data_IF_500450660163
#
_entry.id   IF_500450660163
#
_cell.length_a   1.000
_cell.length_b   1.000
_cell.length_c   1.000
_cell.angle_alpha   90.00
_cell.angle_beta   90.00
_cell.angle_gamma   90.00
#
_symmetry.space_group_name_H-M   'P 1'
#
loop_
_entity.id
_entity.type
_entity.pdbx_description
1 polymer ?
#
# COMPACT_ATOMS: atom_id res chain seq x y z
N UNK A 1 19.01 -7.33 -13.78
CA UNK A 1 18.34 -7.32 -15.24
C UNK A 1 19.33 -7.57 -16.33
N UNK A 2 20.30 -6.73 -16.08
CA UNK A 2 21.62 -7.03 -17.30
C UNK A 2 21.98 -8.35 -17.49
N UNK A 3 22.42 -9.28 -16.33
CA UNK A 3 22.64 -10.43 -16.45
C UNK A 3 21.33 -11.12 -16.91
N UNK A 4 20.75 -11.25 -16.67
CA UNK A 4 19.13 -11.88 -17.55
C UNK A 4 19.18 -11.14 -19.17
N UNK A 5 19.23 -10.25 -19.17
CA UNK A 5 19.31 -9.84 -20.51
C UNK A 5 20.45 -10.41 -21.31
N UNK A 6 21.79 -10.32 -20.94
CA UNK A 6 23.42 -10.63 -20.98
C UNK A 6 22.85 -12.30 -21.65
N UNK A 7 22.23 -13.05 -20.58
CA UNK A 7 21.78 -14.56 -20.54
C UNK A 7 20.69 -14.82 -22.09
N UNK A 8 19.95 -13.74 -22.40
CA UNK A 8 18.54 -13.89 -23.20
C UNK A 8 19.74 -13.42 -24.34
N UNK A 9 20.75 -12.39 -24.36
CA UNK A 9 21.41 -12.24 -25.74
C UNK A 9 22.34 -13.62 -26.13
N UNK A 10 22.73 -13.87 -25.50
CA UNK A 10 23.76 -15.38 -25.35
C UNK A 10 23.00 -16.38 -25.85
N UNK A 11 21.47 -16.79 -25.70
CA UNK A 11 20.97 -17.74 -26.26
C UNK A 11 20.49 -17.70 -27.63
N UNK A 12 19.79 -16.22 -28.01
CA UNK A 12 19.98 -15.51 -29.07
C UNK A 12 20.84 -16.15 -30.39
N UNK A 13 22.16 -15.54 -30.15
CA UNK A 13 23.24 -15.68 -30.95
C UNK A 13 23.66 -17.18 -31.05
N UNK A 14 23.47 -18.18 -30.03
CA UNK A 14 23.25 -19.74 -30.18
C UNK A 14 21.91 -19.90 -30.84
N UNK A 15 21.36 -19.52 -31.57
CA UNK A 15 19.66 -19.54 -31.95
C UNK A 15 18.98 -20.39 -31.41
N UNK A 16 18.92 -20.62 -30.22
CA UNK A 16 18.28 -21.35 -29.09
C UNK A 16 17.40 -20.43 -28.81
N UNK A 17 16.45 -20.41 -28.71
CA UNK A 17 14.89 -19.86 -28.34
C UNK A 17 14.85 -20.80 -26.93
N UNK A 18 14.84 -19.85 -25.45
CA UNK A 18 15.01 -20.48 -24.16
C UNK A 18 13.30 -20.80 -24.08
N UNK A 19 13.11 -21.69 -23.24
CA UNK A 19 11.57 -22.34 -22.71
C UNK A 19 11.33 -22.05 -21.68
N UNK A 20 10.20 -20.94 -21.56
CA UNK A 20 8.99 -20.57 -21.08
C UNK A 20 7.99 -21.52 -20.05
N UNK A 21 7.89 -21.38 -19.04
CA UNK A 21 6.78 -21.54 -18.28
C UNK A 21 5.66 -20.40 -17.70
N UNK A 22 4.30 -19.89 -17.67
CA UNK A 22 3.95 -19.40 -17.02
C UNK A 22 3.53 -19.54 -15.73
N UNK A 23 3.61 -19.49 -14.58
CA UNK A 23 2.89 -19.55 -13.36
C UNK A 23 2.02 -18.55 -12.41
N UNK A 24 0.57 -18.98 -12.44
CA UNK A 24 0.18 -18.10 -11.70
C UNK A 24 -0.03 -18.33 -10.57
N UNK A 25 -0.28 -17.73 -9.15
CA UNK A 25 -0.59 -18.47 -7.86
C UNK A 25 -1.03 -16.80 -7.63
N UNK A 26 -2.46 -16.90 -6.85
CA UNK A 26 -3.67 -16.10 -6.32
C UNK A 26 -4.58 -16.24 -5.35
N UNK A 27 -5.12 -15.42 -4.72
CA UNK A 27 -6.27 -15.43 -4.11
C UNK A 27 -7.70 -15.80 -4.70
N UNK A 28 -7.84 -15.19 -5.69
CA UNK A 28 -9.22 -15.52 -6.50
C UNK A 28 -8.84 -15.39 -8.03
N UNK A 29 -9.73 -16.72 -8.64
CA UNK A 29 -9.75 -17.03 -10.21
C UNK A 29 -10.02 -15.56 -10.71
N UNK A 30 -10.35 -14.63 -10.49
CA UNK A 30 -10.60 -13.46 -11.03
C UNK A 30 -9.96 -12.00 -11.22
N UNK A 31 -8.26 -12.05 -10.77
CA UNK A 31 -7.57 -11.53 -10.78
C UNK A 31 -7.13 -11.52 -12.04
N UNK A 32 -7.62 -10.16 -12.64
CA UNK A 32 -6.74 -10.02 -14.32
C UNK A 32 -5.29 -10.49 -14.56
N UNK A 33 -4.59 -11.17 -14.50
CA UNK A 33 -3.44 -11.26 -15.09
C UNK A 33 -2.72 -10.06 -15.99
N UNK A 34 -1.62 -9.66 -15.50
CA UNK A 34 -0.87 -8.88 -16.35
C UNK A 34 -0.24 -9.91 -17.75
N UNK A 35 -0.32 -9.16 -18.89
CA UNK A 35 0.48 -9.80 -19.53
C UNK A 35 1.84 -9.86 -19.99
N UNK A 36 2.58 -11.32 -20.36
CA UNK A 36 3.90 -11.62 -19.73
C UNK A 36 4.76 -10.74 -21.48
N UNK A 37 5.31 -10.01 -20.59
CA UNK A 37 5.94 -8.90 -21.18
C UNK A 37 7.61 -9.36 -21.93
N UNK A 38 7.31 -10.73 -21.59
CA UNK A 38 8.63 -11.85 -22.18
C UNK A 38 8.21 -12.84 -23.10
N UNK A 39 6.65 -12.45 -23.61
CA UNK A 39 6.34 -13.65 -24.19
C UNK A 39 6.88 -14.15 -25.74
N UNK A 40 7.07 -12.90 -26.22
CA UNK A 40 8.45 -12.80 -27.82
C UNK A 40 9.40 -13.11 -27.38
N UNK A 41 10.05 -13.50 -26.59
CA UNK A 41 11.72 -13.72 -25.64
C UNK A 41 11.99 -14.89 -25.55
N UNK A 42 10.94 -15.92 -25.59
CA UNK A 42 11.11 -17.60 -25.22
C UNK A 42 9.81 -18.50 -25.72
N UNK A 43 10.22 -19.57 -25.78
CA UNK A 43 9.08 -20.80 -26.25
C UNK A 43 7.87 -20.79 -25.23
N UNK A 44 6.59 -20.97 -25.29
CA UNK A 44 5.97 -21.35 -24.39
C UNK A 44 4.91 -22.39 -25.10
N UNK A 45 4.92 -22.47 -26.51
CA UNK A 45 4.46 -23.71 -27.26
C UNK A 45 3.46 -24.59 -26.48
N UNK A 46 4.46 -25.52 -26.08
CA UNK A 46 3.70 -26.37 -24.98
C UNK A 46 3.64 -26.82 -23.48
N UNK A 47 3.75 -25.56 -23.25
CA UNK A 47 3.58 -24.87 -21.98
C UNK A 47 2.51 -24.37 -21.41
N UNK A 48 1.10 -24.44 -21.70
CA UNK A 48 0.35 -23.86 -21.33
C UNK A 48 0.51 -23.27 -20.20
N UNK A 49 -0.21 -21.99 -19.87
CA UNK A 49 -0.47 -21.27 -18.55
C UNK A 49 -1.11 -21.78 -17.30
N UNK A 50 -0.20 -21.87 -16.11
CA UNK A 50 -0.89 -22.65 -15.37
C UNK A 50 -1.09 -21.65 -14.50
N UNK A 51 -2.32 -22.06 -13.28
CA UNK A 51 -3.07 -21.29 -12.61
C UNK A 51 -2.89 -22.53 -11.04
N UNK A 52 -2.68 -21.30 -9.81
CA UNK A 52 -3.42 -22.68 -8.49
C UNK A 52 -3.92 -21.25 -7.63
N UNK A 53 -5.23 -21.47 -7.31
CA UNK A 53 -5.94 -20.94 -6.12
C UNK A 53 -5.61 -20.90 -5.11
N UNK A 54 -5.33 -20.14 -4.28
CA UNK A 54 -5.33 -20.74 -2.82
C UNK A 54 -6.14 -19.78 -1.90
N UNK A 55 -6.82 -20.63 -1.02
CA UNK A 55 -7.84 -20.06 -0.32
C UNK A 55 -7.35 -19.36 1.08
N UNK A 56 -7.01 -18.01 1.23
CA UNK A 56 -6.24 -17.41 2.37
C UNK A 56 -7.64 -16.87 2.55
N UNK A 57 -8.12 -17.48 4.16
CA UNK A 57 -8.69 -17.21 5.37
C UNK A 57 -7.25 -15.84 5.90
N UNK A 58 -7.87 -14.81 6.09
CA UNK A 58 -7.12 -13.24 6.91
C UNK A 58 -6.37 -14.36 8.05
N UNK A 59 -6.94 -15.11 8.64
CA UNK A 59 -6.23 -15.59 9.42
C UNK A 59 -5.26 -17.18 9.13
N UNK A 60 -4.36 -16.85 9.24
CA UNK A 60 -3.31 -18.33 9.32
C UNK A 60 -3.93 -19.23 9.94
N UNK A 61 -4.04 -19.22 10.64
CA UNK A 61 -4.60 -20.87 11.70
C UNK A 61 -5.71 -21.62 10.71
N UNK A 62 -6.25 -21.30 9.91
CA UNK A 62 -7.37 -21.09 9.05
C UNK A 62 -7.20 -21.97 7.69
N UNK A 63 -5.73 -21.94 7.18
CA UNK A 63 -5.39 -21.94 5.98
C UNK A 63 -5.19 -23.79 6.17
N UNK A 64 -5.08 -24.53 5.21
CA UNK A 64 -5.46 -25.53 4.53
C UNK A 64 -4.18 -26.20 4.10
N UNK A 65 -3.30 -26.83 5.21
CA UNK A 65 -2.11 -27.55 4.70
C UNK A 65 -0.88 -26.63 4.50
N UNK A 66 0.44 -27.32 4.10
CA UNK A 66 2.26 -26.24 4.55
C UNK A 66 1.97 -25.64 2.85
N UNK A 67 1.71 -24.34 2.82
CA UNK A 67 1.53 -23.52 1.66
C UNK A 67 3.28 -24.04 0.96
N UNK A 68 3.77 -23.85 2.16
CA UNK A 68 5.26 -23.68 1.47
C UNK A 68 5.77 -25.06 0.54
N UNK A 69 5.72 -26.14 1.06
CA UNK A 69 4.97 -27.52 0.52
C UNK A 69 4.22 -27.72 -1.49
N UNK A 70 3.17 -27.04 -1.21
CA UNK A 70 2.40 -26.79 -2.55
C UNK A 70 3.32 -26.09 -3.07
N UNK A 71 3.68 -24.64 -2.73
CA UNK A 71 4.32 -23.89 -3.78
C UNK A 71 5.57 -24.52 -4.20
N UNK A 72 6.44 -25.14 -3.65
CA UNK A 72 7.47 -25.86 -3.93
C UNK A 72 7.41 -27.06 -4.89
N UNK A 73 6.26 -27.79 -5.05
CA UNK A 73 5.27 -28.74 -5.45
C UNK A 73 5.44 -28.50 -6.49
N UNK A 74 4.00 -27.13 -6.66
CA UNK A 74 3.92 -26.46 -7.63
C UNK A 74 4.92 -25.79 -8.69
N UNK A 75 6.28 -25.56 -8.04
CA UNK A 75 7.10 -24.71 -8.84
C UNK A 75 8.22 -25.88 -8.93
N UNK A 76 7.88 -27.46 -9.13
CA UNK A 76 9.09 -28.63 -8.81
C UNK A 76 9.11 -29.27 -10.87
N UNK A 77 9.95 -30.14 -11.32
CA UNK A 77 9.81 -30.43 -11.99
C UNK A 77 8.85 -31.45 -12.80
N UNK A 78 8.36 -32.00 -11.58
CA UNK A 78 7.84 -33.11 -11.87
C UNK A 78 6.48 -32.73 -12.33
N UNK A 79 5.86 -31.84 -11.72
CA UNK A 79 4.38 -30.47 -11.84
C UNK A 79 4.68 -30.65 -13.46
N UNK A 80 5.55 -29.58 -13.71
CA UNK A 80 6.40 -29.31 -14.69
C UNK A 80 5.86 -30.11 -16.01
N UNK A 81 6.33 -31.41 -15.85
CA UNK A 81 6.49 -32.64 -16.69
C UNK A 81 4.78 -32.88 -16.79
N UNK A 82 4.02 -32.80 -15.94
CA UNK A 82 2.64 -33.43 -16.00
C UNK A 82 1.83 -32.26 -16.74
N UNK A 83 2.15 -30.65 -17.02
CA UNK A 83 1.92 -30.15 -17.35
C UNK A 83 2.14 -29.59 -19.01
N UNK A 84 3.08 -30.45 -19.55
CA UNK A 84 3.65 -30.70 -20.83
C UNK A 84 2.52 -31.06 -21.80
N UNK A 85 2.28 -30.26 -22.71
CA UNK A 85 1.52 -30.96 -23.60
C UNK A 85 1.78 -31.66 -25.21
N UNK A 86 3.22 -31.63 -24.94
CA UNK A 86 3.39 -31.77 -26.29
C UNK A 86 4.12 -33.34 -26.21
N UNK A 87 5.30 -34.06 -27.15
CA UNK A 87 5.16 -35.36 -27.67
C UNK A 87 5.78 -35.73 -26.06
N UNK A 88 5.31 -36.82 -24.99
CA UNK A 88 6.23 -37.40 -23.92
C UNK A 88 7.46 -37.89 -23.97
N UNK A 89 8.30 -38.47 -25.03
CA UNK A 89 9.24 -39.04 -25.87
C UNK A 89 10.19 -37.70 -25.51
N UNK A 90 10.16 -36.46 -25.41
CA UNK A 90 11.14 -35.52 -25.24
C UNK A 90 10.18 -34.36 -25.03
N UNK A 91 10.53 -34.18 -23.55
CA UNK A 91 9.87 -33.11 -22.76
C UNK A 91 11.25 -32.33 -21.98
N UNK A 92 10.99 -30.79 -22.64
CA UNK A 92 12.04 -30.41 -22.71
C UNK A 92 12.42 -29.64 -21.03
N UNK A 93 13.79 -29.43 -20.92
CA UNK A 93 13.70 -28.75 -19.44
C UNK A 93 12.97 -27.24 -19.86
N UNK A 94 12.65 -26.52 -18.47
CA UNK A 94 12.13 -25.38 -18.44
C UNK A 94 13.45 -24.63 -18.42
N UNK A 95 13.71 -23.74 -19.10
CA UNK A 95 15.02 -22.73 -19.13
C UNK A 95 14.12 -21.15 -17.89
N UNK A 96 12.77 -20.70 -18.18
CA UNK A 96 12.48 -19.83 -17.13
C UNK A 96 11.31 -19.86 -16.46
N UNK A 97 10.99 -19.59 -15.59
CA UNK A 97 9.55 -19.68 -14.69
C UNK A 97 9.39 -18.49 -15.01
N UNK A 98 7.99 -17.73 -15.64
CA UNK A 98 7.40 -16.31 -15.16
C UNK A 98 6.52 -16.69 -14.35
N UNK A 99 6.82 -16.23 -13.15
CA UNK A 99 5.86 -16.21 -11.87
C UNK A 99 4.81 -14.74 -11.38
N UNK A 100 3.73 -14.96 -11.58
CA UNK A 100 2.95 -14.09 -11.16
C UNK A 100 2.54 -14.43 -9.62
N UNK A 101 2.82 -13.77 -8.43
CA UNK A 101 2.49 -14.40 -7.03
C UNK A 101 2.14 -13.15 -6.25
N UNK A 102 1.19 -13.66 -5.98
CA UNK A 102 0.31 -12.22 -5.00
C UNK A 102 1.40 -12.32 -3.92
N UNK A 103 1.64 -11.33 -3.44
CA UNK A 103 2.96 -11.13 -2.04
C UNK A 103 1.91 -10.54 -0.66
N UNK A 104 0.33 -11.29 -0.69
CA UNK A 104 0.03 -10.79 0.45
C UNK A 104 0.05 -12.13 0.98
N UNK A 105 0.42 -13.07 0.56
CA UNK A 105 0.72 -14.44 0.97
C UNK A 105 2.11 -14.61 1.94
N UNK A 106 1.92 -14.64 2.88
CA UNK A 106 3.48 -15.40 3.76
C UNK A 106 3.84 -16.89 3.75
N UNK A 107 3.98 -17.64 2.74
CA UNK A 107 4.15 -18.79 2.54
C UNK A 107 5.68 -19.53 2.55
N UNK A 108 6.66 -18.41 2.17
CA UNK A 108 8.19 -18.54 2.69
C UNK A 108 8.52 -19.02 3.69
N UNK A 109 8.48 -20.12 4.56
CA UNK A 109 9.22 -20.28 5.77
C UNK A 109 10.64 -19.50 6.04
N UNK A 110 10.78 -18.23 5.43
CA UNK A 110 12.41 -17.87 5.16
C UNK A 110 12.70 -16.65 6.20
N UNK A 111 13.53 -16.54 7.01
CA UNK A 111 12.98 -15.35 8.13
C UNK A 111 13.82 -13.97 6.99
N UNK A 112 14.34 -14.03 6.52
CA UNK A 112 15.15 -13.02 5.45
C UNK A 112 13.97 -12.91 4.18
N UNK A 113 12.71 -13.55 4.31
CA UNK A 113 11.74 -13.16 3.50
C UNK A 113 10.62 -12.21 4.34
N UNK A 114 11.07 -12.21 5.57
CA UNK A 114 10.52 -11.31 6.69
C UNK A 114 11.09 -9.60 7.22
N UNK A 115 12.49 -10.02 6.08
CA UNK A 115 12.75 -8.64 6.26
C UNK A 115 12.29 -7.62 5.07
N UNK A 116 11.86 -6.41 5.65
CA UNK A 116 11.09 -5.50 5.18
C UNK A 116 11.82 -5.03 3.77
N UNK A 117 11.67 -4.81 2.70
CA UNK A 117 12.02 -4.09 1.63
C UNK A 117 12.65 -2.44 1.71
N UNK A 118 13.72 -2.35 1.83
CA UNK A 118 13.66 -0.73 2.26
C UNK A 118 12.80 0.24 0.78
N UNK A 119 12.33 1.53 1.21
CA UNK A 119 11.62 2.28 0.36
C UNK A 119 13.17 3.01 -0.58
N UNK A 120 12.73 3.35 -1.62
CA UNK A 120 13.41 3.91 -2.76
C UNK A 120 14.06 5.47 -2.12
N UNK A 121 15.14 5.44 -2.30
CA UNK A 121 16.04 6.60 -1.95
C UNK A 121 15.45 8.04 -2.06
N UNK A 122 14.30 8.01 -3.19
CA UNK A 122 13.97 9.20 -3.63
C UNK A 122 12.73 9.56 -2.99
N UNK A 123 11.94 8.53 -2.87
CA UNK A 123 10.66 8.21 -2.10
C UNK A 123 10.82 8.91 -0.34
N UNK A 124 12.12 8.48 0.31
CA UNK A 124 12.81 8.34 1.36
C UNK A 124 13.54 10.45 1.15
N UNK A 125 13.91 10.81 0.50
CA UNK A 125 14.08 12.12 0.27
C UNK A 125 12.86 12.92 0.04
N UNK A 126 12.32 12.68 -0.54
CA UNK A 126 10.41 13.61 -0.99
C UNK A 126 10.02 13.70 0.29
N UNK A 127 10.00 12.59 1.10
CA UNK A 127 9.07 12.66 2.72
C UNK A 127 10.11 13.20 3.91
N UNK A 128 11.35 12.89 3.46
CA UNK A 128 12.55 14.23 4.54
C UNK A 128 12.04 15.69 3.89
N UNK A 129 11.79 16.23 2.74
CA UNK A 129 11.63 17.41 2.44
C UNK A 129 10.17 17.95 3.14
N UNK A 130 8.99 16.99 2.52
CA UNK A 130 7.87 17.38 3.14
C UNK A 130 7.62 17.17 5.36
N UNK A 131 8.71 16.68 5.41
CA UNK A 131 8.66 16.54 7.17
C UNK A 131 9.46 17.68 7.17
N UNK A 132 10.22 18.31 6.86
CA UNK A 132 11.21 19.27 6.95
C UNK A 132 10.45 20.19 7.15
N UNK A 133 9.65 21.21 5.76
CA UNK A 133 8.88 21.87 5.86
C UNK A 133 7.51 21.95 7.10
N UNK A 134 7.41 21.12 7.46
CA UNK A 134 6.32 21.01 8.02
C UNK A 134 6.36 20.69 9.57
N UNK A 135 7.73 20.87 9.86
CA UNK A 135 8.15 20.73 11.37
C UNK A 135 7.96 21.80 12.31
N UNK A 136 7.52 21.52 13.67
CA UNK A 136 7.27 20.67 14.29
C UNK A 136 5.86 20.64 13.93
N UNK A 137 5.49 19.11 13.54
CA UNK A 137 3.82 18.79 12.96
C UNK A 137 3.44 17.59 14.25
N UNK A 138 2.05 17.20 13.72
CA UNK A 138 1.31 16.35 14.40
C UNK A 138 0.71 15.06 12.95
N UNK A 139 1.46 14.09 13.06
CA UNK A 139 1.06 13.26 11.49
C UNK A 139 -0.59 12.84 12.58
N UNK A 140 -2.06 12.30 11.34
CA UNK A 140 -2.31 11.84 11.92
C UNK A 140 -2.90 11.10 10.84
N UNK A 141 -3.01 9.40 10.82
CA UNK A 141 -3.98 8.16 10.30
C UNK A 141 -5.06 8.24 10.41
N UNK A 142 -6.07 8.36 9.44
CA UNK A 142 -7.73 8.26 10.14
C UNK A 142 -8.41 6.97 8.31
N UNK A 143 -8.66 5.91 9.28
CA UNK A 143 -8.58 5.11 8.14
C UNK A 143 -10.12 4.77 8.49
N UNK A 144 -11.15 5.35 7.53
CA UNK A 144 -12.88 5.19 7.39
C UNK A 144 -13.04 4.44 6.81
N UNK A 145 -12.76 3.68 5.38
CA UNK A 145 -13.29 2.73 4.74
C UNK A 145 -13.78 1.64 5.95
N UNK A 146 -15.23 1.73 5.36
CA UNK A 146 -15.92 0.32 6.18
C UNK A 146 -15.98 0.23 7.78
N UNK A 147 -15.81 1.31 8.21
CA UNK A 147 -15.77 1.90 9.70
C UNK A 147 -17.31 1.56 10.40
N UNK A 148 -17.99 0.80 11.10
CA UNK A 148 -19.12 0.73 11.66
C UNK A 148 -19.24 0.62 13.21
N UNK A 149 -20.24 1.54 13.78
CA UNK A 149 -21.09 2.37 13.22
C UNK A 149 -20.56 3.76 12.52
N UNK A 150 -21.19 3.87 11.74
CA UNK A 150 -21.26 5.24 11.05
C UNK A 150 -21.06 6.72 11.87
N UNK A 151 -22.03 6.55 13.21
CA UNK A 151 -22.80 7.90 14.00
C UNK A 151 -21.23 7.65 15.01
N UNK A 152 -20.30 6.51 15.01
CA UNK A 152 -18.93 7.22 15.23
C UNK A 152 -18.56 8.37 15.11
N UNK A 153 -18.32 8.74 13.83
CA UNK A 153 -17.41 9.45 12.90
C UNK A 153 -17.38 10.50 13.36
N UNK A 154 -18.46 11.83 13.90
CA UNK A 154 -18.22 12.83 14.26
C UNK A 154 -17.32 12.81 15.69
N UNK A 155 -18.39 11.99 16.85
CA UNK A 155 -17.32 12.48 18.02
C UNK A 155 -16.29 12.23 18.04
N UNK A 156 -16.13 11.02 17.18
CA UNK A 156 -14.52 10.78 16.93
C UNK A 156 -13.38 11.99 16.01
N UNK A 157 -14.29 12.94 15.31
CA UNK A 157 -13.89 13.87 15.13
C UNK A 157 -13.56 15.07 15.48
N UNK A 158 -14.70 15.37 16.51
CA UNK A 158 -14.12 16.06 18.50
C UNK A 158 -13.04 15.70 18.78
N UNK A 159 -12.94 14.70 19.28
CA UNK A 159 -11.63 13.78 19.63
C UNK A 159 -10.53 14.28 19.12
N UNK A 160 -10.28 14.04 17.62
CA UNK A 160 -9.22 14.44 16.69
C UNK A 160 -8.99 15.77 17.21
N UNK A 161 -10.04 16.64 17.21
CA UNK A 161 -9.39 18.22 16.94
C UNK A 161 -9.10 18.50 18.33
N UNK A 162 -9.81 17.63 19.35
CA UNK A 162 -9.63 18.20 21.11
C UNK A 162 -8.24 17.97 20.86
N UNK A 163 -7.51 17.18 20.70
CA UNK A 163 -6.17 16.15 20.98
C UNK A 163 -5.00 17.15 20.23
N UNK A 164 -5.41 17.58 19.23
CA UNK A 164 -4.85 18.45 18.10
C UNK A 164 -4.65 19.53 18.73
N UNK A 165 -5.38 20.19 19.55
CA UNK A 165 -5.47 21.45 19.93
C UNK A 165 -4.83 21.50 21.46
N UNK A 166 -5.15 20.59 22.33
CA UNK A 166 -4.07 20.04 23.20
C UNK A 166 -2.39 20.20 22.83
N UNK A 167 -2.07 19.22 21.78
CA UNK A 167 -0.54 19.28 21.41
C UNK A 167 -0.32 20.75 21.44
N UNK A 168 -1.31 21.54 20.48
CA UNK A 168 -0.39 22.94 19.88
C UNK A 168 -0.50 23.93 20.88
N UNK A 169 -0.82 23.70 22.20
CA UNK A 169 -0.29 24.65 23.49
C UNK A 169 -0.71 25.89 23.50
N UNK A 170 -2.00 26.11 22.51
CA UNK A 170 -2.87 27.75 22.03
C UNK A 170 -1.45 27.97 21.18
N UNK A 171 -0.56 27.58 20.27
CA UNK A 171 -0.31 27.95 18.74
C UNK A 171 -0.71 26.93 17.70
N UNK A 172 -0.56 27.81 16.70
CA UNK A 172 -0.92 26.86 15.31
C UNK A 172 0.38 25.78 15.56
N UNK A 173 -0.44 24.29 15.27
CA UNK A 173 0.56 23.22 14.53
C UNK A 173 0.58 22.88 13.10
N UNK A 174 1.31 22.30 13.19
CA UNK A 174 1.08 21.66 11.77
C UNK A 174 0.36 20.14 11.79
N UNK A 175 -0.43 20.22 10.82
CA UNK A 175 -1.17 18.72 10.76
C UNK A 175 -0.91 17.86 9.43
N UNK A 176 -0.25 16.98 9.19
CA UNK A 176 -0.49 16.26 8.22
C UNK A 176 -1.79 14.95 8.37
N UNK A 177 -2.71 15.42 7.22
CA UNK A 177 -3.44 14.20 7.86
C UNK A 177 -2.94 13.38 6.25
N UNK A 178 -2.83 11.78 7.09
CA UNK A 178 -3.24 10.63 6.15
C UNK A 178 -4.68 9.49 6.38
N UNK A 179 -5.35 9.63 5.07
CA UNK A 179 -6.31 9.33 5.72
C UNK A 179 -6.86 8.61 3.64
N UNK A 180 -7.85 7.55 4.06
CA UNK A 180 -8.67 7.07 2.94
C UNK A 180 -9.62 7.54 1.97
N UNK A 181 -10.17 8.64 2.94
CA UNK A 181 -11.10 9.64 2.71
C UNK A 181 -10.93 10.46 1.19
N UNK A 182 -11.82 10.25 0.16
CA UNK A 182 -10.91 11.50 -1.21
C UNK A 182 -11.27 13.10 -0.74
N UNK A 183 -9.97 13.71 -0.66
CA UNK A 183 -9.94 14.54 -0.92
C UNK A 183 -10.53 15.71 -1.55
N UNK A 184 -10.76 15.16 -3.05
CA UNK A 184 -11.16 16.26 -3.90
C UNK A 184 -13.00 16.29 -4.43
N UNK A 185 -13.60 15.54 -3.64
CA UNK A 185 -15.44 15.33 -3.52
C UNK A 185 -15.84 16.28 -3.75
N UNK A 186 -15.64 17.39 -3.27
CA UNK A 186 -16.13 19.01 -3.29
C UNK A 186 -15.89 19.44 -5.07
N UNK A 187 -14.85 18.94 -5.26
CA UNK A 187 -14.64 19.36 -6.94
C UNK A 187 -14.83 18.24 -8.04
N UNK A 188 -15.38 18.90 -9.34
CA UNK A 188 -16.39 18.34 -10.45
C UNK A 188 -15.37 16.57 -11.07
N UNK A 189 -14.42 16.45 -10.61
CA UNK A 189 -12.87 15.88 -10.43
C UNK A 189 -12.79 14.62 -9.17
N UNK A 190 -13.23 14.84 -8.93
CA UNK A 190 -13.31 13.78 -7.36
C UNK A 190 -12.78 12.36 -7.59
N UNK A 191 -12.14 11.73 -7.32
CA UNK A 191 -11.93 9.99 -6.77
C UNK A 191 -11.27 9.75 -5.64
N UNK A 192 -11.74 8.54 -5.03
CA UNK A 192 -10.87 7.93 -3.92
C UNK A 192 -9.20 8.50 -4.14
N UNK A 193 -8.45 8.48 -3.15
CA UNK A 193 -7.18 8.62 -2.84
C UNK A 193 -6.78 7.37 -2.83
N UNK A 194 -7.58 6.21 -2.02
CA UNK A 194 -7.63 4.72 -1.89
C UNK A 194 -8.43 3.87 -2.90
N UNK A 195 -7.87 2.85 -3.25
CA UNK A 195 -7.85 1.83 -4.05
C UNK A 195 -9.47 1.08 -3.38
N UNK A 196 -9.04 1.04 -1.95
CA UNK A 196 -9.95 0.22 -1.12
C UNK A 196 -11.17 1.15 -0.72
N UNK A 197 -11.23 2.56 -0.85
CA UNK A 197 -12.56 2.58 -0.05
C UNK A 197 -12.99 3.40 -1.56
N UNK A 198 -14.45 2.56 -1.51
CA UNK A 198 -15.13 2.65 -3.11
C UNK A 198 -16.18 3.88 -2.60
N UNK A 199 -17.01 4.28 -3.90
CA UNK A 199 -17.77 5.66 -3.77
C UNK A 199 -18.65 5.16 -3.11
N UNK A 200 -19.56 4.07 -3.44
CA UNK A 200 -20.98 3.48 -2.52
C UNK A 200 -20.43 3.23 -1.56
N UNK A 201 -19.33 3.18 -0.45
CA UNK A 201 -18.99 2.70 0.84
C UNK A 201 -18.96 4.73 1.26
N UNK A 202 -19.09 5.49 0.91
CA UNK A 202 -19.15 7.25 1.11
C UNK A 202 -20.12 7.14 1.48
N UNK A 203 -20.33 8.09 2.76
CA UNK A 203 -22.05 8.21 3.43
C UNK A 203 -21.31 9.84 4.36
N UNK A 204 -22.91 10.24 4.30
CA UNK A 204 -22.88 11.73 4.40
C UNK A 204 -22.27 11.76 6.37
N UNK A 205 -22.05 10.86 7.03
CA UNK A 205 -21.04 10.56 8.11
C UNK A 205 -19.80 11.24 7.66
N UNK A 206 -19.23 10.74 6.73
CA UNK A 206 -18.26 10.85 6.43
C UNK A 206 -17.94 11.88 6.03
N UNK A 207 -18.49 13.01 5.23
CA UNK A 207 -18.34 14.05 4.98
C UNK A 207 -18.64 15.02 6.15
N UNK A 208 -19.55 14.90 6.97
CA UNK A 208 -19.82 16.06 8.37
C UNK A 208 -18.91 15.76 9.13
N UNK A 209 -17.54 14.27 9.51
CA UNK A 209 -17.09 14.64 10.60
C UNK A 209 -15.83 14.80 9.76
N UNK A 210 -15.52 14.85 8.48
CA UNK A 210 -14.30 15.35 7.67
C UNK A 210 -14.66 16.90 7.69
N UNK A 211 -15.42 17.19 7.15
CA UNK A 211 -16.02 18.73 7.05
C UNK A 211 -15.56 19.62 8.88
N UNK A 212 -16.56 18.62 9.48
CA UNK A 212 -15.95 19.44 11.06
C UNK A 212 -14.48 19.08 11.24
N UNK A 213 -13.31 18.17 11.17
CA UNK A 213 -12.13 18.56 11.34
C UNK A 213 -11.98 19.62 10.48
N UNK A 214 -11.82 19.71 9.51
CA UNK A 214 -11.41 21.27 8.42
C UNK A 214 -11.78 21.90 8.52
N UNK A 215 -12.68 22.96 9.20
CA UNK A 215 -13.54 24.01 9.78
C UNK A 215 -12.94 24.35 10.70
N UNK A 216 -12.03 23.30 11.91
CA UNK A 216 -11.35 23.48 13.51
C UNK A 216 -9.70 23.42 13.43
N UNK A 217 -9.10 22.66 12.18
CA UNK A 217 -7.93 22.96 11.90
C UNK A 217 -7.40 22.70 10.52
N UNK A 218 -6.07 23.52 10.41
CA UNK A 218 -5.56 23.30 9.33
C UNK A 218 -4.85 22.13 9.08
N UNK A 219 -4.92 21.52 7.77
CA UNK A 219 -4.21 19.96 7.22
C UNK A 219 -3.73 20.53 6.21
N UNK A 220 -2.74 19.58 6.02
CA UNK A 220 -1.92 19.16 5.18
C UNK A 220 -2.00 17.89 4.38
N UNK A 221 -2.38 17.92 3.04
CA UNK A 221 -2.50 16.26 3.03
C UNK A 221 -1.69 15.89 1.62
N UNK A 222 -1.62 14.80 1.36
CA UNK A 222 -0.95 14.34 -0.18
C UNK A 222 -2.07 14.19 -1.54
N UNK A 223 -2.14 14.53 -2.33
CA UNK A 223 -2.60 13.87 -3.61
C UNK A 223 -1.91 13.63 -4.86
N UNK A 224 -2.09 12.68 -5.64
CA UNK A 224 -1.27 11.80 -7.16
C UNK A 224 -1.23 12.88 -7.95
N UNK A 225 -0.36 13.47 -8.57
CA UNK A 225 -0.32 14.31 -9.67
C UNK A 225 -0.18 13.60 -11.16
N UNK A 226 -1.17 13.78 -11.93
CA UNK A 226 -1.29 12.84 -13.16
C UNK A 226 -0.61 13.93 -14.02
N UNK A 227 -0.60 13.52 -15.40
CA UNK A 227 0.13 14.64 -16.39
C UNK A 227 -1.71 14.67 -16.86
N UNK A 228 -1.63 16.53 -17.05
CA UNK A 228 -2.72 17.77 -16.96
C UNK A 228 -3.66 17.81 -15.81
N UNK A 229 -3.34 16.75 -14.74
CA UNK A 229 -4.32 18.01 -13.59
C UNK A 229 -3.92 18.85 -12.78
N UNK A 230 -4.98 19.36 -13.01
CA UNK A 230 -4.96 20.57 -12.67
C UNK A 230 -5.58 20.85 -11.09
N UNK A 231 -4.84 20.79 -9.77
CA UNK A 231 -5.72 20.77 -8.61
C UNK A 231 -6.58 22.07 -8.02
N UNK A 232 -7.49 21.89 -8.57
CA UNK A 232 -9.05 23.13 -7.75
C UNK A 232 -8.56 23.42 -6.64
N UNK A 233 -7.23 24.60 -6.05
CA UNK A 233 -7.18 25.15 -5.13
C UNK A 233 -8.13 26.09 -4.77
N UNK A 234 -9.09 26.56 -5.54
CA UNK A 234 -9.93 27.91 -5.36
C UNK A 234 -11.36 26.55 -4.91
N UNK A 235 -11.29 25.48 -5.08
CA UNK A 235 -12.32 24.25 -4.56
C UNK A 235 -12.22 23.68 -3.27
N UNK A 236 -11.28 23.95 -2.81
CA UNK A 236 -10.88 23.17 -1.39
C UNK A 236 -10.94 24.18 0.11
N UNK A 237 -11.13 23.38 0.91
CA UNK A 237 -12.08 24.12 1.89
C UNK A 237 -10.46 25.28 2.44
N UNK A 238 -10.95 26.06 3.15
CA UNK A 238 -10.42 26.79 3.77
C UNK A 238 -9.21 26.11 5.05
N UNK A 239 -7.88 26.31 4.82
CA UNK A 239 -7.16 26.00 6.02
C UNK A 239 -6.23 23.89 5.27
N UNK A 240 -6.70 23.84 3.71
CA UNK A 240 -6.03 22.90 3.46
C UNK A 240 -4.74 23.56 2.95
N UNK A 241 -4.07 22.09 2.75
CA UNK A 241 -2.94 22.30 1.90
C UNK A 241 -2.86 21.16 1.23
N UNK A 242 -2.55 20.63 0.03
CA UNK A 242 -2.63 19.93 -0.97
C UNK A 242 -0.93 19.93 -1.60
N UNK A 243 -0.05 19.00 -1.30
CA UNK A 243 1.34 18.19 -1.44
C UNK A 243 1.11 17.86 -2.87
N UNK A 244 1.39 17.90 -4.19
CA UNK A 244 1.24 16.90 -5.22
C UNK A 244 2.19 16.04 -5.20
N UNK A 245 2.24 14.73 -5.11
CA UNK A 245 3.16 13.75 -5.33
C UNK A 245 2.89 13.31 -6.91
N UNK A 246 4.27 13.15 -7.41
CA UNK A 246 4.34 12.14 -8.54
C UNK A 246 4.78 10.74 -8.78
N UNK A 247 3.77 10.18 -9.19
CA UNK A 247 4.20 9.01 -9.12
C UNK A 247 5.32 8.04 -9.23
N UNK A 248 6.07 8.78 -11.05
CA UNK A 248 7.66 8.73 -10.92
C UNK A 248 7.30 7.25 -11.92
N UNK A 249 5.72 6.83 -11.90
CA UNK A 249 5.51 5.17 -12.67
C UNK A 249 4.52 5.42 -14.39
N UNK A 250 4.75 4.79 -14.74
CA UNK A 250 3.80 4.61 -15.63
C UNK A 250 3.02 3.10 -16.71
N UNK A 251 1.41 3.03 -16.00
CA UNK A 251 1.24 4.58 -15.47
C UNK A 251 0.76 4.63 -14.19
N UNK A 252 0.81 5.85 -13.80
CA UNK A 252 0.80 6.63 -12.09
C UNK A 252 -0.07 5.41 -11.30
N UNK A 253 0.87 5.03 -10.40
CA UNK A 253 0.39 3.90 -8.78
C UNK A 253 -0.08 5.30 -7.70
N UNK A 254 -0.97 5.11 -7.57
CA UNK A 254 -1.99 6.00 -6.33
C UNK A 254 -1.15 5.29 -4.74
N UNK A 255 -0.67 3.70 -5.30
CA UNK A 255 -0.03 3.14 -3.99
C UNK A 255 1.53 4.36 -3.44
N UNK A 256 1.90 4.66 -4.53
CA UNK A 256 3.27 5.93 -4.16
C UNK A 256 2.45 6.47 -2.80
N UNK A 257 0.91 7.32 -2.47
CA UNK A 257 1.12 8.11 -1.80
C UNK A 257 1.30 7.04 -0.16
N UNK A 258 0.65 6.12 -0.06
CA UNK A 258 0.30 5.47 0.70
C UNK A 258 2.13 5.14 1.29
N UNK A 259 2.90 5.31 0.15
CA UNK A 259 4.61 5.53 0.77
C UNK A 259 4.72 6.28 1.45
N UNK A 260 4.74 7.50 0.36
CA UNK A 260 5.09 8.90 0.88
C UNK A 260 4.16 9.41 2.38
N UNK A 261 3.40 9.00 2.88
CA UNK A 261 2.67 9.40 3.82
C UNK A 261 2.89 8.27 4.47
N UNK A 262 2.71 7.50 4.74
CA UNK A 262 4.21 6.91 5.90
C UNK A 262 5.56 7.28 6.41
N UNK A 263 6.35 7.72 5.24
CA UNK A 263 7.05 7.77 5.36
C UNK A 263 7.73 9.31 6.16
N UNK A 264 6.49 10.23 5.71
CA UNK A 264 6.36 11.74 6.17
C UNK A 264 6.17 11.22 8.23
N UNK A 265 4.81 10.55 8.49
CA UNK A 265 4.10 10.58 9.53
C UNK A 265 5.46 9.66 10.13
N UNK A 266 6.04 8.90 9.86
CA UNK A 266 7.47 8.31 10.78
C UNK A 266 8.50 9.52 10.97
N UNK A 267 8.67 10.55 10.88
CA UNK A 267 9.42 11.85 11.12
C UNK A 267 8.27 12.77 11.76
N UNK A 268 7.58 12.69 12.21
CA UNK A 268 6.14 13.49 12.82
C UNK A 268 6.91 13.68 14.71
N UNK A 269 7.15 14.66 14.99
CA UNK A 269 6.57 14.77 16.30
C UNK A 269 5.82 13.73 17.53
N UNK A 270 4.38 14.06 16.77
CA UNK A 270 3.22 13.59 17.35
C UNK A 270 2.63 12.25 15.89
N UNK A 271 2.24 11.45 16.63
CA UNK A 271 1.47 10.20 15.90
C UNK A 271 0.38 10.26 16.36
N UNK A 272 -0.84 10.29 15.66
CA UNK A 272 -1.91 10.05 16.49
C UNK A 272 -3.24 9.07 15.28
N UNK A 273 -3.40 7.94 15.28
CA UNK A 273 -4.46 7.32 15.11
C UNK A 273 -5.84 6.88 15.95
N UNK A 274 -6.24 6.60 15.12
CA UNK A 274 -8.24 6.49 15.35
C UNK A 274 -8.76 4.86 16.19
N UNK A 275 -9.19 5.12 17.38
CA UNK A 275 -9.31 3.79 18.09
C UNK A 275 -9.87 2.47 16.87
N UNK A 276 -8.96 1.39 16.93
CA UNK A 276 -9.51 0.54 16.35
C UNK A 276 -10.94 0.08 16.64
N UNK A 277 -11.56 -0.12 15.59
CA UNK A 277 -12.52 -0.70 15.04
C UNK A 277 -14.62 0.48 15.79
N UNK A 278 -13.78 1.65 16.29
CA UNK A 278 -14.57 2.82 16.46
C UNK A 278 -14.12 3.95 15.74
N UNK A 279 -13.10 4.76 15.84
CA UNK A 279 -12.36 5.62 15.47
C UNK A 279 -11.90 5.40 14.15
N UNK A 280 -10.97 4.35 14.25
CA UNK A 280 -10.72 3.94 12.79
C UNK A 280 -10.15 2.59 12.25
N UNK A 281 -10.27 2.45 11.44
CA UNK A 281 -10.23 0.76 10.95
C UNK A 281 -8.96 0.13 11.29
N UNK A 282 -8.62 -1.17 12.36
CA UNK A 282 -7.93 -1.93 12.18
C UNK A 282 -6.55 -1.94 10.78
N UNK A 283 -5.85 -1.41 11.00
CA UNK A 283 -4.65 -1.32 9.70
C UNK A 283 -3.37 -1.89 9.81
N UNK A 284 -2.31 -2.31 8.83
CA UNK A 284 -1.59 -3.13 8.98
C UNK A 284 -0.81 -1.61 8.96
N UNK A 285 -0.92 -0.63 8.01
CA UNK A 285 -0.50 0.50 7.47
C UNK A 285 -0.11 1.24 9.00
N UNK A 286 -1.45 1.44 9.65
CA UNK A 286 -0.39 2.42 10.91
C UNK A 286 0.11 1.43 11.72
N UNK A 287 0.08 0.29 12.13
CA UNK A 287 0.89 -0.40 12.89
C UNK A 287 2.26 -0.50 12.69
N UNK A 288 2.65 -0.59 11.34
CA UNK A 288 3.60 -0.24 10.74
C UNK A 288 4.55 0.92 10.98
N UNK A 289 3.89 2.42 11.19
CA UNK A 289 4.04 3.47 11.61
C UNK A 289 4.56 3.54 12.65
N UNK A 290 3.24 3.12 13.66
CA UNK A 290 3.66 2.87 15.19
C UNK A 290 4.80 2.14 15.79
N UNK A 291 5.33 0.67 14.47
CA UNK A 291 6.13 0.32 15.14
C UNK A 291 7.71 0.55 14.62
N UNK A 292 7.86 1.49 13.61
CA UNK A 292 9.18 2.25 12.95
C UNK A 292 9.00 3.68 13.80
N UNK A 293 8.07 4.15 14.44
CA UNK A 293 8.38 5.26 15.25
C UNK A 293 8.85 4.98 16.74
N UNK A 294 8.17 3.72 17.59
CA UNK A 294 8.48 3.24 18.87
C UNK A 294 9.91 2.94 18.75
N UNK A 295 10.59 2.64 17.37
CA UNK A 295 12.06 1.32 17.49
C UNK A 295 12.58 2.76 16.80
N UNK A 296 12.85 3.58 16.58
CA UNK A 296 13.35 5.38 16.52
C UNK A 296 13.03 5.67 17.66
N UNK A 297 11.89 6.02 18.87
CA UNK A 297 12.36 6.14 20.03
C UNK A 297 12.76 5.49 20.87
N UNK A 298 13.07 4.70 21.49
CA UNK A 298 13.66 3.53 21.76
C UNK A 298 14.87 3.62 21.15
N UNK A 299 15.14 3.91 19.99
CA UNK A 299 16.97 4.36 19.77
C UNK A 299 17.34 5.88 20.11
N UNK A 300 16.56 6.30 20.81
CA UNK A 300 17.13 7.31 21.30
C UNK A 300 16.68 8.54 20.55
N UNK A 301 15.72 8.61 19.39
CA UNK A 301 15.01 10.14 19.02
C UNK A 301 14.67 11.11 19.77
N UNK A 302 15.54 11.89 19.45
CA UNK A 302 14.99 13.22 19.72
C UNK A 302 13.81 14.41 19.17
N UNK A 303 13.55 13.91 18.02
CA UNK A 303 12.47 14.18 17.09
C UNK A 303 11.09 13.95 17.80
N UNK A 304 11.37 12.40 17.92
CA UNK A 304 9.84 11.80 18.30
C UNK A 304 9.47 12.10 19.86
N UNK A 305 8.22 12.98 20.25
CA UNK A 305 8.28 13.53 21.16
C UNK A 305 6.63 12.64 21.94
N UNK A 306 6.19 11.85 20.65
CA UNK A 306 5.14 11.12 21.41
C UNK A 306 5.24 9.65 20.65
N UNK A 307 5.74 8.31 20.58
CA UNK A 307 5.70 7.42 19.48
C UNK A 307 4.35 6.92 18.30
N UNK A 308 3.12 7.33 19.58
CA UNK A 308 1.76 7.05 19.30
C UNK A 308 0.72 7.52 20.26
N UNK A 309 -0.22 8.14 20.03
CA UNK A 309 -1.91 8.70 21.08
C UNK A 309 -2.84 8.07 19.60
N UNK A 310 -4.27 7.80 20.31
CA UNK A 310 -5.10 7.08 20.35
C UNK A 310 -6.06 8.25 20.40
N UNK A 311 -6.85 8.97 19.26
CA UNK A 311 -8.33 9.12 19.83
C UNK A 311 -9.49 8.13 19.57
N UNK A 312 -10.14 7.82 20.42
CA UNK A 312 -11.08 7.53 21.07
C UNK A 312 -12.74 8.30 21.26
N UNK A 313 -14.05 7.40 21.10
CA UNK A 313 -15.02 7.63 21.80
C UNK A 313 -14.89 8.09 23.19
N UNK A 314 -15.53 9.29 23.76
CA UNK A 314 -15.64 9.42 24.94
C UNK A 314 -16.21 8.20 26.25
N UNK A 315 -15.53 7.97 27.34
CA UNK A 315 -16.10 7.28 28.28
C UNK A 315 -17.61 7.51 28.48
N UNK A 316 -18.24 6.81 28.34
CA UNK A 316 -19.46 6.81 29.18
C UNK A 316 -19.32 6.68 30.78
#
# INVERSE_FOLDING_TARGET
MEDFQRWLDERRQAQSIPIGQEVSIELTKNTPLPDNCFKDMMDFTYRPRSQLELDDPEVASHRKGNYTEIFLDRLSDETRKLEYTGPATDIPPVDVINLYYDRRFTFIKNKSANTPLTYSAQWTALADQIAEKLTPFVAVHWRMERLEPLQNLMPCAQRLVEKVQALSRGQPINVFLLTDYPHLLMTSKAKPESMSFKLEELQQEHHDAMKFVYEQINVTLTTLQRPGDVIPYNELPPGWSLIPIDSMAYPADSSVLGIIDKLVAIRAQWFLAGEPGKCGKASSFTRRIIYERLRSYQAGSTVIQEPMDIFKLPRK
#
